data_IF_402931477497
#
_entry.id   IF_402931477497
#
_cell.length_a   1.000
_cell.length_b   1.000
_cell.length_c   1.000
_cell.angle_alpha   90.00
_cell.angle_beta   90.00
_cell.angle_gamma   90.00
#
_symmetry.space_group_name_H-M   'P 1'
#
loop_
_entity.id
_entity.type
_entity.pdbx_description
1 polymer ?
#
# COMPACT_ATOMS: atom_id res chain seq x y z
N UNK A 1 29.52 -29.17 -8.88
CA UNK A 1 28.73 -29.16 -8.28
C UNK A 1 27.52 -29.85 -8.01
N UNK A 2 26.96 -31.35 -8.12
CA UNK A 2 25.84 -31.93 -8.37
C UNK A 2 25.34 -31.07 -6.92
N UNK A 3 23.87 -30.12 -7.65
CA UNK A 3 22.42 -29.45 -6.54
C UNK A 3 21.73 -30.08 -6.68
N UNK A 4 21.84 -30.80 -5.34
CA UNK A 4 20.27 -31.86 -5.16
C UNK A 4 19.25 -30.80 -4.43
N UNK A 5 18.10 -30.71 -5.15
CA UNK A 5 16.96 -30.06 -4.78
C UNK A 5 15.98 -31.05 -3.80
N UNK A 6 15.34 -30.41 -2.65
CA UNK A 6 14.83 -31.06 -2.05
C UNK A 6 13.28 -30.35 -1.83
N UNK A 7 11.94 -30.98 -1.89
CA UNK A 7 10.82 -30.51 -2.35
C UNK A 7 10.29 -30.60 -1.35
N UNK A 8 10.03 -30.32 0.13
CA UNK A 8 8.55 -30.75 0.81
C UNK A 8 7.18 -31.04 0.20
N UNK A 9 6.73 -32.14 -0.13
CA UNK A 9 5.25 -31.97 -0.57
C UNK A 9 4.05 -31.55 0.57
N UNK A 10 3.88 -31.37 1.33
CA UNK A 10 3.47 -31.06 2.41
C UNK A 10 3.84 -30.19 3.16
N UNK A 11 3.11 -29.28 4.41
CA UNK A 11 3.81 -28.53 5.65
C UNK A 11 3.44 -29.08 6.38
N UNK A 12 3.87 -28.88 7.83
CA UNK A 12 3.67 -29.21 9.16
C UNK A 12 2.30 -29.40 9.51
N UNK A 13 1.36 -28.63 8.56
CA UNK A 13 -0.62 -28.82 8.55
C UNK A 13 -0.59 -29.45 7.70
N UNK A 14 0.39 -30.44 6.75
CA UNK A 14 -0.36 -31.87 6.00
C UNK A 14 -1.30 -30.82 4.90
N UNK A 15 -0.90 -29.63 4.71
CA UNK A 15 -1.25 -29.36 3.50
C UNK A 15 -0.70 -29.21 2.61
N UNK A 16 -0.77 -29.68 0.97
CA UNK A 16 0.07 -29.41 0.03
C UNK A 16 0.88 -28.38 -0.73
N UNK A 17 2.17 -28.95 -0.57
CA UNK A 17 3.04 -27.96 -1.33
C UNK A 17 3.41 -28.01 -2.56
N UNK A 18 3.62 -27.15 -3.34
CA UNK A 18 4.21 -27.24 -4.76
C UNK A 18 5.72 -26.57 -4.65
N UNK A 19 6.15 -27.11 -5.72
CA UNK A 19 7.33 -26.85 -6.06
C UNK A 19 7.23 -25.72 -6.78
N UNK A 20 8.58 -24.53 -6.49
CA UNK A 20 8.97 -23.60 -6.94
C UNK A 20 8.65 -23.32 -8.68
N UNK A 21 8.07 -22.28 -9.17
CA UNK A 21 8.31 -22.39 -10.50
C UNK A 21 9.42 -21.99 -11.21
N UNK A 22 10.83 -21.42 -10.20
CA UNK A 22 12.14 -21.47 -10.76
C UNK A 22 12.18 -22.56 -10.87
N UNK A 23 11.86 -23.85 -10.48
CA UNK A 23 12.62 -25.29 -10.88
C UNK A 23 11.70 -25.75 -12.25
N UNK A 24 11.19 -24.68 -12.68
CA UNK A 24 10.86 -25.17 -14.18
C UNK A 24 11.40 -24.05 -15.31
N UNK A 25 12.35 -23.23 -14.79
CA UNK A 25 12.56 -22.28 -15.84
C UNK A 25 13.44 -22.83 -16.20
N UNK A 26 13.86 -23.64 -17.43
CA UNK A 26 14.83 -24.43 -18.17
C UNK A 26 13.62 -24.83 -19.01
N UNK A 27 14.66 -25.23 -20.25
CA UNK A 27 14.20 -25.56 -21.68
C UNK A 27 12.96 -26.92 -21.55
N UNK A 28 12.20 -27.03 -22.34
CA UNK A 28 10.28 -27.28 -22.39
C UNK A 28 11.17 -29.09 -21.88
N UNK A 29 12.25 -29.93 -22.79
CA UNK A 29 12.65 -30.79 -21.69
C UNK A 29 12.79 -31.38 -20.52
N UNK A 30 13.56 -30.38 -19.69
CA UNK A 30 13.95 -30.55 -18.29
C UNK A 30 13.13 -29.97 -17.97
N UNK A 31 11.58 -28.94 -17.94
CA UNK A 31 11.29 -29.31 -17.43
C UNK A 31 9.75 -29.71 -17.20
N UNK A 32 9.38 -30.87 -18.20
CA UNK A 32 8.92 -31.96 -18.48
C UNK A 32 9.27 -33.04 -17.41
N UNK A 33 10.72 -33.34 -17.53
CA UNK A 33 11.13 -34.03 -16.48
C UNK A 33 10.90 -33.57 -14.81
N UNK A 34 11.11 -32.26 -14.87
CA UNK A 34 11.35 -32.33 -13.75
C UNK A 34 9.95 -32.41 -12.89
N UNK A 35 8.74 -31.95 -13.74
CA UNK A 35 7.55 -32.26 -13.23
C UNK A 35 7.20 -33.52 -13.19
N UNK A 36 7.49 -34.57 -13.95
CA UNK A 36 7.43 -35.92 -13.47
C UNK A 36 8.05 -35.91 -12.93
N UNK A 37 8.77 -35.86 -11.84
CA UNK A 37 9.90 -36.01 -10.84
C UNK A 37 9.07 -35.41 -9.28
N UNK A 38 8.52 -34.30 -9.93
CA UNK A 38 8.29 -33.31 -8.29
C UNK A 38 6.48 -34.15 -8.49
N UNK A 39 5.59 -34.28 -9.46
CA UNK A 39 3.89 -34.81 -9.27
C UNK A 39 4.37 -36.45 -10.19
N UNK A 40 4.86 -36.70 -10.31
CA UNK A 40 4.88 -38.49 -10.88
C UNK A 40 4.51 -39.27 -9.33
N UNK A 41 3.83 -40.32 -10.03
CA UNK A 41 3.25 -41.20 -8.79
C UNK A 41 4.99 -41.68 -8.12
N UNK A 42 5.27 -41.36 -7.67
CA UNK A 42 6.29 -42.13 -6.70
C UNK A 42 5.55 -42.95 -5.79
N UNK A 43 5.68 -44.42 -5.88
CA UNK A 43 5.18 -45.25 -5.16
C UNK A 43 5.83 -44.99 -3.22
N UNK A 44 5.01 -44.19 -2.53
CA UNK A 44 5.22 -44.01 -1.16
C UNK A 44 6.40 -44.86 -0.74
N UNK A 45 7.90 -44.82 -1.08
CA UNK A 45 8.56 -45.81 -0.39
C UNK A 45 8.55 -44.61 1.00
N UNK A 46 8.30 -45.93 1.87
CA UNK A 46 8.03 -45.28 3.71
C UNK A 46 9.56 -45.23 3.60
N UNK A 47 10.17 -43.84 3.51
CA UNK A 47 11.12 -43.48 3.53
C UNK A 47 11.43 -43.41 5.44
N UNK A 48 12.55 -44.36 5.60
CA UNK A 48 12.66 -44.54 7.18
C UNK A 48 12.82 -43.08 7.96
N UNK A 49 11.74 -43.34 9.24
CA UNK A 49 12.03 -42.37 9.94
C UNK A 49 13.16 -41.42 9.87
N UNK A 50 13.36 -39.92 9.62
CA UNK A 50 14.56 -39.84 9.53
C UNK A 50 15.04 -39.03 11.09
N UNK A 51 14.63 -39.42 11.79
CA UNK A 51 14.82 -39.53 13.55
C UNK A 51 16.13 -40.19 13.67
N UNK A 52 17.23 -38.84 14.09
CA UNK A 52 18.43 -39.26 14.44
C UNK A 52 19.74 -39.63 13.16
N UNK A 53 19.12 -39.66 12.08
CA UNK A 53 20.08 -39.94 10.66
C UNK A 53 20.33 -38.24 10.73
N UNK A 54 19.40 -37.83 10.15
CA UNK A 54 19.91 -35.86 10.72
C UNK A 54 20.92 -35.20 11.40
N UNK A 55 22.36 -35.70 11.35
CA UNK A 55 22.97 -34.52 12.18
C UNK A 55 23.18 -33.26 11.66
N UNK A 56 22.79 -32.14 12.27
CA UNK A 56 22.85 -30.77 12.13
C UNK A 56 23.77 -30.39 11.36
N UNK A 57 23.99 -30.27 10.02
CA UNK A 57 24.56 -29.89 9.34
C UNK A 57 24.95 -28.21 9.63
N UNK A 58 26.44 -28.01 9.45
CA UNK A 58 26.65 -26.39 10.17
C UNK A 58 25.87 -25.79 10.44
N UNK A 59 25.20 -24.88 11.90
CA UNK A 59 24.98 -23.55 12.17
C UNK A 59 25.16 -22.62 11.52
N UNK A 60 25.58 -22.82 10.10
CA UNK A 60 26.01 -21.52 9.11
C UNK A 60 24.89 -21.88 8.09
N UNK A 61 23.69 -20.90 8.38
CA UNK A 61 22.84 -20.41 8.18
C UNK A 61 23.46 -19.16 6.84
N UNK A 62 23.83 -19.42 5.74
CA UNK A 62 25.03 -18.41 5.06
C UNK A 62 23.81 -16.97 4.73
N UNK A 63 22.90 -17.26 4.50
CA UNK A 63 21.81 -16.15 4.63
C UNK A 63 21.96 -15.39 5.89
N UNK A 64 22.64 -14.17 5.60
CA UNK A 64 22.10 -12.85 6.68
C UNK A 64 21.40 -11.77 6.17
N UNK A 65 20.56 -11.92 7.29
CA UNK A 65 19.95 -10.90 7.61
C UNK A 65 19.88 -9.37 7.19
N UNK A 66 19.81 -8.33 6.26
CA UNK A 66 20.44 -7.45 5.60
C UNK A 66 20.56 -6.09 6.70
N UNK A 67 21.84 -5.86 7.25
CA UNK A 67 22.45 -4.85 8.31
C UNK A 67 22.27 -3.57 7.96
N UNK A 68 21.80 -2.28 8.67
CA UNK A 68 21.83 -0.96 7.91
C UNK A 68 23.41 -0.88 7.34
N UNK A 69 23.53 -0.59 6.75
CA UNK A 69 24.68 0.31 6.32
C UNK A 69 24.87 1.58 5.76
N UNK A 70 26.09 2.34 6.61
CA UNK A 70 25.77 3.76 6.54
C UNK A 70 25.97 4.53 4.63
N UNK A 71 25.53 5.33 4.50
CA UNK A 71 25.33 6.06 3.06
C UNK A 71 25.46 7.06 3.27
N UNK A 72 26.63 7.39 2.15
CA UNK A 72 27.25 8.94 2.21
C UNK A 72 26.14 9.96 1.83
N UNK A 73 24.94 9.88 1.14
CA UNK A 73 23.88 10.55 0.33
C UNK A 73 22.67 10.13 1.03
N UNK A 74 22.20 11.04 1.78
CA UNK A 74 20.57 10.68 2.22
C UNK A 74 19.38 11.61 1.62
N UNK A 75 18.57 11.27 0.68
CA UNK A 75 17.48 12.12 0.09
C UNK A 75 17.20 13.30 1.39
N UNK A 76 16.83 14.18 0.15
CA UNK A 76 16.61 15.58 0.68
C UNK A 76 14.85 15.97 0.32
N UNK A 77 14.45 14.84 -0.22
CA UNK A 77 12.63 15.00 -0.91
C UNK A 77 12.05 13.52 -0.42
N UNK A 78 10.80 13.67 0.64
CA UNK A 78 10.08 13.04 1.08
C UNK A 78 9.00 13.04 0.79
N UNK A 79 8.61 12.09 0.58
CA UNK A 79 6.90 11.43 0.29
C UNK A 79 6.43 11.63 1.98
N UNK A 80 5.07 11.81 1.49
CA UNK A 80 4.36 11.88 2.97
C UNK A 80 4.11 10.58 3.27
N UNK A 81 3.88 9.67 2.35
CA UNK A 81 4.04 7.95 2.15
C UNK A 81 5.38 7.04 2.38
N UNK A 82 5.99 7.56 2.57
CA UNK A 82 7.65 7.22 2.64
C UNK A 82 7.80 7.67 4.44
N UNK A 83 7.22 8.47 4.85
CA UNK A 83 7.24 8.93 6.41
C UNK A 83 6.89 8.20 7.09
N UNK A 84 5.48 7.55 6.46
CA UNK A 84 4.58 6.29 7.43
C UNK A 84 5.38 5.35 7.09
N UNK A 85 5.96 4.91 6.41
CA UNK A 85 6.92 3.53 6.19
C UNK A 85 7.69 3.57 6.93
N UNK A 86 8.93 4.59 7.33
CA UNK A 86 9.15 4.79 8.72
C UNK A 86 9.01 4.56 9.94
N UNK A 87 7.61 5.66 9.93
CA UNK A 87 7.09 5.59 11.45
C UNK A 87 6.53 4.15 12.02
N UNK A 88 6.06 3.51 11.04
CA UNK A 88 5.52 2.31 11.13
C UNK A 88 6.73 1.21 11.21
N UNK A 89 7.84 1.48 10.72
CA UNK A 89 9.23 0.79 11.03
C UNK A 89 10.36 1.11 10.13
N UNK A 90 11.47 1.59 10.52
CA UNK A 90 12.89 2.43 11.08
C UNK A 90 13.58 1.26 9.70
N UNK A 91 13.52 -0.15 9.91
CA UNK A 91 14.04 -1.40 8.94
C UNK A 91 13.00 -1.31 7.72
N UNK A 92 11.80 -1.44 7.76
CA UNK A 92 10.94 -1.71 6.98
C UNK A 92 11.35 -0.87 6.16
N UNK A 93 11.42 0.82 6.22
CA UNK A 93 11.83 2.03 5.54
C UNK A 93 13.35 1.88 4.94
N UNK A 94 14.22 0.95 5.65
CA UNK A 94 15.80 0.38 4.76
C UNK A 94 15.22 0.10 3.94
N UNK A 95 14.81 -1.47 4.37
CA UNK A 95 14.73 -2.46 3.31
C UNK A 95 13.84 -1.74 1.93
N UNK A 96 12.69 -1.44 1.86
CA UNK A 96 11.46 -0.61 0.84
C UNK A 96 12.31 0.51 -0.13
N UNK A 97 12.71 1.17 1.08
CA UNK A 97 13.51 3.12 0.10
C UNK A 97 14.84 3.14 0.07
N UNK A 98 15.44 2.35 1.29
CA UNK A 98 17.07 2.21 0.66
C UNK A 98 17.52 1.27 0.24
N UNK A 99 17.36 0.21 0.62
CA UNK A 99 17.94 -0.75 -0.62
C UNK A 99 16.58 -1.06 -1.67
N UNK A 100 15.40 -0.19 -1.45
CA UNK A 100 14.66 -0.58 -2.87
C UNK A 100 14.39 -2.15 -3.17
N UNK A 101 14.24 -3.25 -2.24
CA UNK A 101 13.53 -4.31 -2.48
C UNK A 101 11.99 -4.01 -2.69
N UNK A 102 11.61 -5.43 -3.32
CA UNK A 102 10.19 -5.21 -3.91
C UNK A 102 9.95 -7.00 -3.75
N UNK A 103 8.79 -7.27 -3.29
CA UNK A 103 8.40 -8.30 -3.71
C UNK A 103 7.95 -8.54 -5.09
N UNK A 104 8.05 -9.77 -5.69
CA UNK A 104 8.03 -9.55 -6.53
C UNK A 104 6.64 -11.30 -6.84
N UNK A 105 5.18 -10.95 -6.42
CA UNK A 105 4.04 -11.61 -6.52
C UNK A 105 3.88 -12.66 -8.13
N UNK A 106 4.06 -13.73 -8.22
CA UNK A 106 3.58 -14.01 -9.50
C UNK A 106 1.77 -14.35 -9.26
N UNK A 107 0.83 -13.91 -8.44
CA UNK A 107 -0.70 -13.89 -7.83
C UNK A 107 -1.23 -13.21 -9.12
N UNK A 108 -1.02 -12.71 -9.76
CA UNK A 108 -1.44 -12.59 -11.24
C UNK A 108 -3.04 -12.77 -11.58
N UNK A 109 -3.82 -13.70 -10.93
CA UNK A 109 -4.65 -14.24 -11.44
C UNK A 109 -6.17 -13.57 -10.53
N UNK A 110 -6.25 -12.84 -9.57
CA UNK A 110 -7.52 -11.41 -8.80
C UNK A 110 -6.90 -10.48 -8.67
N UNK A 111 -8.10 -9.79 -9.07
CA UNK A 111 -7.75 -8.14 -8.29
C UNK A 111 -8.03 -8.30 -6.68
N UNK A 112 -6.27 -8.73 -6.02
CA UNK A 112 -6.32 -8.23 -4.71
C UNK A 112 -7.09 -6.61 -3.92
N UNK A 113 -6.64 -6.88 -3.30
CA UNK A 113 -7.27 -5.65 -2.13
C UNK A 113 -6.78 -4.43 -3.09
N UNK A 114 -5.71 -4.31 -3.31
CA UNK A 114 -5.04 -3.31 -3.76
C UNK A 114 -5.28 -3.22 -5.28
N UNK A 115 -5.27 -3.57 -6.08
CA UNK A 115 -5.46 -4.11 -7.38
C UNK A 115 -7.24 -3.31 -7.36
N UNK A 116 -7.87 -3.54 -6.71
CA UNK A 116 -8.96 -3.21 -6.43
C UNK A 116 -9.12 -1.79 -6.44
N UNK A 117 -8.72 -1.31 -5.33
CA UNK A 117 -8.85 0.10 -4.53
C UNK A 117 -8.06 1.25 -5.91
N UNK A 118 -6.68 0.57 -6.45
CA UNK A 118 -6.17 1.22 -7.61
C UNK A 118 -7.15 1.22 -8.70
N UNK A 119 -7.76 0.49 -9.05
CA UNK A 119 -8.80 0.54 -10.36
C UNK A 119 -9.86 1.73 -9.69
N UNK A 120 -10.23 1.64 -8.59
CA UNK A 120 -11.31 2.96 -8.44
C UNK A 120 -10.57 4.18 -8.42
N UNK A 121 -9.24 4.12 -7.68
CA UNK A 121 -8.52 5.18 -7.70
C UNK A 121 -8.51 6.35 -9.36
N UNK A 122 -8.16 4.64 -10.33
CA UNK A 122 -8.06 5.27 -11.83
C UNK A 122 -9.10 5.76 -12.34
N UNK A 123 -10.10 5.12 -11.89
CA UNK A 123 -12.05 5.47 -12.43
C UNK A 123 -11.58 7.03 -11.67
N UNK A 124 -11.34 7.29 -10.64
CA UNK A 124 -11.98 8.80 -10.50
C UNK A 124 -10.65 9.60 -10.69
N UNK A 125 -9.35 8.89 -10.92
CA UNK A 125 -8.38 10.03 -11.65
C UNK A 125 -9.63 10.23 -12.99
N UNK A 126 -9.16 9.55 -14.09
CA UNK A 126 -9.79 9.63 -15.02
C UNK A 126 -11.48 10.98 -15.20
N UNK A 127 -12.34 10.74 -14.30
CA UNK A 127 -13.23 11.36 -13.75
C UNK A 127 -12.77 13.08 -13.63
N UNK A 128 -11.85 13.36 -12.68
CA UNK A 128 -11.95 14.05 -11.93
C UNK A 128 -11.17 15.07 -12.99
N UNK A 129 -10.77 14.69 -14.15
CA UNK A 129 -10.05 15.43 -15.65
C UNK A 129 -11.29 15.38 -16.41
N UNK A 130 -12.13 14.81 -16.41
CA UNK A 130 -13.14 15.06 -17.64
C UNK A 130 -14.44 15.93 -16.98
N UNK A 131 -14.72 16.57 -18.11
CA UNK A 131 -16.03 17.64 -18.16
C UNK A 131 -17.30 16.89 -17.35
N UNK A 132 -17.68 16.05 -17.06
CA UNK A 132 -18.67 15.25 -16.42
C UNK A 132 -18.63 15.37 -14.97
N UNK A 133 -17.40 15.83 -14.39
CA UNK A 133 -17.08 16.66 -13.12
C UNK A 133 -18.22 17.68 -12.94
N UNK A 134 -18.21 18.39 -13.75
CA UNK A 134 -18.87 19.67 -13.03
C UNK A 134 -20.21 19.38 -13.43
N UNK A 135 -21.06 18.23 -13.53
CA UNK A 135 -22.24 17.73 -13.57
C UNK A 135 -23.00 17.70 -11.89
N UNK A 136 -24.52 18.22 -11.55
CA UNK A 136 -24.95 17.46 -10.72
C UNK A 136 -25.71 16.27 -11.02
N UNK A 137 -25.81 16.04 -12.12
CA UNK A 137 -27.10 14.79 -12.62
C UNK A 137 -25.93 13.28 -12.30
N UNK A 138 -26.95 12.83 -11.27
CA UNK A 138 -26.56 11.35 -10.69
C UNK A 138 -25.83 10.04 -11.80
N UNK A 139 -27.41 10.50 -13.03
CA UNK A 139 -27.65 9.45 -13.57
C UNK A 139 -26.12 9.33 -14.92
N UNK A 140 -26.02 11.12 -15.50
CA UNK A 140 -25.13 11.00 -15.90
C UNK A 140 -23.60 11.00 -15.70
N UNK A 141 -23.03 11.22 -14.16
CA UNK A 141 -22.42 11.38 -13.70
C UNK A 141 -21.96 9.15 -13.48
N UNK A 142 -23.37 8.71 -13.02
CA UNK A 142 -23.22 7.26 -13.04
C UNK A 142 -22.62 6.24 -14.50
N UNK A 143 -23.40 7.10 -15.67
CA UNK A 143 -23.15 6.39 -16.80
C UNK A 143 -22.04 6.41 -17.52
N UNK A 144 -21.23 7.85 -16.90
CA UNK A 144 -19.68 8.25 -17.58
C UNK A 144 -19.03 7.66 -16.44
N UNK A 145 -18.82 7.22 -15.25
CA UNK A 145 -18.17 6.22 -14.45
C UNK A 145 -17.72 4.71 -14.85
N UNK A 146 -19.70 4.29 -15.20
CA UNK A 146 -19.26 2.71 -15.73
C UNK A 146 -18.38 2.39 -17.00
N UNK A 147 -19.00 3.73 -18.03
CA UNK A 147 -18.09 3.80 -19.07
C UNK A 147 -16.42 3.95 -18.78
N UNK A 148 -16.20 4.79 -17.69
CA UNK A 148 -14.27 4.79 -17.64
C UNK A 148 -13.79 3.53 -17.01
N UNK A 149 -15.00 2.65 -16.17
CA UNK A 149 -14.09 1.92 -15.57
C UNK A 149 -14.43 0.83 -16.16
N UNK A 150 -15.46 0.61 -17.61
CA UNK A 150 -15.01 -0.52 -18.58
C UNK A 150 -13.73 -0.62 -19.40
N UNK A 151 -13.34 0.92 -19.60
CA UNK A 151 -12.41 0.96 -20.82
C UNK A 151 -11.16 1.11 -19.91
N UNK A 152 -11.32 0.92 -18.51
CA UNK A 152 -9.79 0.28 -18.05
C UNK A 152 -9.83 -0.91 -17.47
N UNK A 153 -10.88 -1.75 -16.87
CA UNK A 153 -10.96 -3.13 -17.34
C UNK A 153 -10.71 -4.10 -18.18
N UNK A 154 -11.41 -3.45 -19.94
CA UNK A 154 -10.55 -3.81 -21.26
C UNK A 154 -9.16 -3.60 -21.22
N UNK A 155 -8.50 -2.56 -21.01
CA UNK A 155 -7.01 -2.05 -21.20
C UNK A 155 -6.47 -3.41 -20.06
N UNK A 156 -6.83 -3.38 -19.02
CA UNK A 156 -5.81 -4.06 -17.62
C UNK A 156 -5.60 -5.87 -17.96
N UNK A 157 -7.46 -6.06 -18.53
CA UNK A 157 -7.44 -7.46 -18.72
C UNK A 157 -7.86 -8.22 -19.80
N UNK A 158 -8.23 -7.55 -20.63
CA UNK A 158 -9.24 -7.58 -21.69
C UNK A 158 -10.52 -7.89 -22.21
N UNK A 159 -10.88 -8.41 -23.23
CA UNK A 159 -12.31 -8.38 -23.02
C UNK A 159 -13.21 -9.70 -22.65
N UNK A 160 -12.56 -10.75 -22.23
CA UNK A 160 -12.72 -11.81 -21.40
C UNK A 160 -12.03 -11.73 -19.87
N UNK A 161 -12.04 -11.20 -18.99
CA UNK A 161 -11.59 -10.76 -17.79
C UNK A 161 -11.85 -12.27 -17.13
N UNK A 162 -11.42 -13.00 -16.28
CA UNK A 162 -11.58 -14.43 -15.64
C UNK A 162 -13.15 -14.35 -14.41
N UNK A 163 -13.93 -15.34 -14.01
CA UNK A 163 -15.06 -14.71 -14.02
C UNK A 163 -14.82 -13.85 -11.98
N UNK A 164 -14.09 -14.36 -11.82
CA UNK A 164 -13.77 -13.41 -10.24
C UNK A 164 -13.61 -12.04 -10.69
N UNK A 165 -12.97 -11.75 -11.46
CA UNK A 165 -12.72 -10.34 -11.69
C UNK A 165 -13.94 -9.67 -12.23
N UNK A 166 -14.61 -10.33 -13.29
CA UNK A 166 -16.30 -9.81 -13.46
C UNK A 166 -16.66 -9.89 -12.30
N UNK A 167 -16.88 -10.77 -11.05
CA UNK A 167 -17.77 -10.33 -9.82
C UNK A 167 -16.95 -8.51 -9.10
N UNK A 168 -15.67 -8.41 -9.22
CA UNK A 168 -15.49 -7.34 -8.67
C UNK A 168 -15.46 -6.41 -9.38
N UNK A 169 -15.44 -6.38 -10.39
CA UNK A 169 -15.78 -5.13 -11.83
C UNK A 169 -17.40 -5.30 -11.71
N UNK A 170 -17.99 -5.88 -11.35
CA UNK A 170 -19.42 -5.26 -10.70
C UNK A 170 -20.15 -5.03 -9.25
N UNK A 171 -18.87 -5.37 -8.78
CA UNK A 171 -18.92 -4.60 -6.97
C UNK A 171 -17.95 -3.92 -7.07
N UNK A 172 -16.99 -2.74 -8.41
CA UNK A 172 -16.71 -1.76 -8.36
C UNK A 172 -17.42 -0.65 -9.14
N UNK A 173 -18.49 -1.65 -9.80
CA UNK A 173 -19.25 -0.55 -11.28
C UNK A 173 -20.76 0.03 -9.73
N UNK A 174 -21.03 -0.92 -9.08
CA UNK A 174 -22.07 -0.53 -8.14
C UNK A 174 -21.93 0.71 -7.12
N UNK A 175 -20.19 0.47 -6.74
CA UNK A 175 -19.81 1.33 -5.79
C UNK A 175 -19.73 2.84 -6.33
N UNK A 176 -19.47 2.82 -7.92
CA UNK A 176 -19.02 3.88 -8.44
C UNK A 176 -20.36 4.58 -8.99
N UNK A 177 -21.90 3.64 -9.16
CA UNK A 177 -22.68 4.57 -8.81
C UNK A 177 -23.46 4.98 -7.66
N UNK A 178 -22.84 4.68 -6.53
CA UNK A 178 -23.33 5.07 -5.03
C UNK A 178 -22.22 6.44 -5.05
N UNK A 179 -21.71 6.23 -5.87
CA UNK A 179 -20.57 7.75 -5.96
C UNK A 179 -20.81 8.29 -6.43
N UNK A 180 -21.60 8.52 -7.63
CA UNK A 180 -21.98 9.29 -8.42
C UNK A 180 -23.61 9.96 -7.78
N UNK A 181 -24.11 9.34 -6.95
CA UNK A 181 -25.05 9.78 -6.28
C UNK A 181 -24.67 10.85 -5.24
N UNK A 182 -23.27 10.41 -4.25
CA UNK A 182 -22.76 11.32 -3.55
C UNK A 182 -21.92 12.13 -4.02
N UNK A 183 -21.27 12.48 -5.09
CA UNK A 183 -20.72 13.28 -5.86
C UNK A 183 -21.94 14.55 -6.22
N UNK A 184 -23.15 14.06 -6.97
CA UNK A 184 -24.08 15.21 -7.69
C UNK A 184 -24.51 15.56 -6.26
N UNK A 185 -25.04 15.38 -5.40
CA UNK A 185 -25.34 15.84 -3.74
C UNK A 185 -24.36 17.02 -3.59
N UNK A 186 -22.92 16.64 -3.25
CA UNK A 186 -22.08 17.45 -3.45
C UNK A 186 -21.95 18.71 -4.16
N UNK A 187 -22.31 18.13 -5.29
CA UNK A 187 -22.06 19.31 -6.70
C UNK A 187 -23.03 20.54 -6.17
N UNK A 188 -24.25 19.60 -5.98
CA UNK A 188 -25.45 20.67 -5.82
C UNK A 188 -25.40 21.17 -4.09
N UNK A 189 -24.43 21.11 -3.62
CA UNK A 189 -24.49 21.77 -2.31
C UNK A 189 -23.39 22.71 -2.46
N UNK A 190 -22.36 23.01 -3.61
CA UNK A 190 -22.21 24.17 -4.25
C UNK A 190 -20.12 23.94 -4.13
N UNK A 191 -20.17 22.24 -3.56
CA UNK A 191 -18.30 22.30 -3.97
C UNK A 191 -18.12 22.20 -5.47
N UNK A 192 -16.81 22.25 -5.57
CA UNK A 192 -15.88 22.46 -7.52
C UNK A 192 -14.87 21.38 -6.64
N UNK A 193 -14.99 20.25 -7.66
CA UNK A 193 -13.86 19.40 -7.49
C UNK A 193 -12.75 20.74 -8.30
N UNK A 194 -11.67 21.02 -7.89
CA UNK A 194 -10.45 21.23 -8.12
C UNK A 194 -8.97 20.73 -9.02
N UNK A 195 -9.38 20.19 -8.28
CA UNK A 195 -7.75 18.61 -8.45
C UNK A 195 -8.42 17.69 -7.98
N UNK A 196 -8.18 16.20 -9.27
CA UNK A 196 -7.92 14.72 -8.54
C UNK A 196 -6.62 14.30 -8.92
N UNK A 197 -6.24 13.28 -8.32
CA UNK A 197 -4.98 12.70 -7.91
C UNK A 197 -3.69 13.06 -8.55
N UNK A 198 -3.57 14.41 -8.02
CA UNK A 198 -2.70 15.50 -8.21
C UNK A 198 -1.33 15.43 -7.08
N UNK A 199 -0.58 14.89 -7.94
CA UNK A 199 1.17 15.05 -8.18
C UNK A 199 1.44 15.89 -7.41
N UNK A 200 1.89 16.56 -6.11
CA UNK A 200 2.32 17.73 -5.51
C UNK A 200 4.28 18.02 -5.67
N UNK A 201 4.77 19.16 -6.22
CA UNK A 201 6.51 18.77 -6.69
C UNK A 201 6.49 19.34 -5.19
N UNK A 202 7.86 19.26 -4.78
CA UNK A 202 7.93 19.12 -3.01
C UNK A 202 8.29 20.17 -3.03
N UNK A 203 7.51 21.03 -1.86
CA UNK A 203 7.28 21.43 -1.32
C UNK A 203 8.31 22.03 -0.27
N UNK A 204 8.30 23.06 0.60
CA UNK A 204 9.93 23.15 2.13
C UNK A 204 9.05 22.98 3.00
N UNK A 205 9.66 22.16 3.62
CA UNK A 205 9.13 21.98 5.13
C UNK A 205 10.33 21.48 5.84
N UNK A 206 9.78 22.75 6.91
CA UNK A 206 11.33 23.12 7.55
C UNK A 206 11.39 22.28 8.81
N UNK A 207 12.55 21.20 9.34
CA UNK A 207 12.66 20.76 9.74
C UNK A 207 13.40 20.94 11.24
N UNK A 208 14.44 21.98 10.99
CA UNK A 208 14.79 22.80 12.05
C UNK A 208 15.34 24.38 11.57
N UNK A 209 16.14 25.51 12.56
CA UNK A 209 16.89 26.66 11.79
C UNK A 209 17.57 26.23 10.77
N UNK A 210 18.50 24.98 10.69
CA UNK A 210 19.63 24.81 9.45
C UNK A 210 19.49 24.28 8.61
N UNK A 211 18.08 23.40 9.14
CA UNK A 211 17.41 21.95 7.84
C UNK A 211 16.47 22.53 7.45
N UNK A 212 16.08 22.51 6.15
CA UNK A 212 14.78 22.33 5.22
C UNK A 212 14.95 21.00 4.23
N UNK A 213 13.67 20.19 4.46
CA UNK A 213 13.60 19.17 3.39
C UNK A 213 12.58 19.30 2.36
N UNK A 214 12.24 19.13 1.12
CA UNK A 214 11.34 18.86 -0.05
C UNK A 214 10.44 17.92 0.66
N UNK A 215 9.10 18.36 0.95
CA UNK A 215 7.75 17.22 0.98
C UNK A 215 6.92 16.88 0.13
N UNK A 216 6.88 16.25 -0.47
CA UNK A 216 5.99 15.36 -1.84
C UNK A 216 4.92 14.57 -1.34
N UNK A 217 3.81 14.55 -2.55
CA UNK A 217 2.55 13.63 -2.13
C UNK A 217 1.66 13.42 -3.36
N UNK A 218 0.78 12.80 -3.05
CA UNK A 218 -0.21 12.87 -4.18
C UNK A 218 -1.48 13.03 -3.16
N UNK A 219 -2.03 14.31 -3.68
CA UNK A 219 -3.49 14.17 -2.98
C UNK A 219 -4.88 13.64 -4.10
N UNK A 220 -5.12 12.52 -3.52
CA UNK A 220 -6.55 12.21 -4.47
C UNK A 220 -7.55 12.92 -4.74
N UNK A 221 -8.21 14.14 -3.70
CA UNK A 221 -8.75 14.94 -4.26
C UNK A 221 -8.95 16.46 -3.27
N UNK A 222 -8.83 17.67 -4.44
CA UNK A 222 -8.86 18.81 -3.61
C UNK A 222 -10.42 19.63 -3.46
N UNK A 223 -10.57 20.05 -3.35
CA UNK A 223 -11.99 20.75 -3.57
C UNK A 223 -12.54 22.08 -3.11
N UNK A 224 -13.29 22.92 -3.38
CA UNK A 224 -13.50 24.04 -2.97
C UNK A 224 -14.99 24.47 -3.07
N UNK A 225 -15.48 25.36 -2.08
CA UNK A 225 -16.48 25.76 -2.00
C UNK A 225 -17.05 27.46 -2.60
N UNK A 226 -16.85 27.64 -3.76
CA UNK A 226 -17.37 29.17 -3.58
C UNK A 226 -17.73 30.93 -2.66
N UNK A 227 -18.84 29.94 -2.54
CA UNK A 227 -20.37 30.65 -1.33
C UNK A 227 -19.28 30.60 -0.11
N UNK A 228 -18.16 29.76 0.40
CA UNK A 228 -18.13 30.41 1.90
C UNK A 228 -16.85 29.71 1.93
N UNK A 229 -15.83 29.66 0.70
CA UNK A 229 -14.56 30.11 0.85
C UNK A 229 -13.75 28.49 1.29
N UNK A 230 -14.19 27.60 1.65
CA UNK A 230 -13.84 26.77 2.19
C UNK A 230 -13.10 26.04 1.26
N UNK A 231 -11.74 25.22 1.69
CA UNK A 231 -11.39 23.98 1.23
C UNK A 231 -11.43 22.94 1.67
N UNK A 232 -11.75 22.12 0.84
CA UNK A 232 -11.65 19.99 1.29
C UNK A 232 -10.31 19.82 0.55
N UNK A 233 -9.72 18.82 1.58
CA UNK A 233 -8.68 17.93 1.27
C UNK A 233 -9.04 16.52 1.55
N UNK A 234 -9.28 15.82 0.32
CA UNK A 234 -9.57 14.26 0.52
C UNK A 234 -8.43 13.60 -0.35
N UNK A 235 -8.28 12.13 0.60
CA UNK A 235 -8.20 10.82 0.35
C UNK A 235 -9.59 9.60 0.34
N UNK A 236 -9.40 8.67 -1.15
CA UNK A 236 -10.26 8.06 -1.08
C UNK A 236 -10.01 6.46 -0.31
N UNK A 237 -11.13 5.99 0.41
CA UNK A 237 -10.99 4.80 1.16
C UNK A 237 -12.29 3.34 0.63
N UNK A 238 -11.57 2.72 0.04
CA UNK A 238 -12.22 1.39 -0.74
C UNK A 238 -12.32 0.19 0.20
N UNK A 239 -11.97 0.74 1.13
CA UNK A 239 -12.07 -1.09 2.11
C UNK A 239 -13.27 -1.26 2.54
N UNK A 240 -12.82 -2.45 3.62
CA UNK A 240 -14.32 -3.27 3.81
C UNK A 240 -15.18 -2.89 4.83
N UNK A 241 -14.50 -1.93 5.83
CA UNK A 241 -15.03 -0.58 6.77
C UNK A 241 -14.66 0.73 6.82
N UNK A 242 -15.43 1.70 6.37
CA UNK A 242 -15.24 3.00 6.69
C UNK A 242 -15.18 3.37 8.32
N UNK A 243 -13.58 3.76 8.32
CA UNK A 243 -13.14 3.50 9.42
C UNK A 243 -12.65 5.48 9.65
N UNK A 244 -13.23 5.94 10.21
CA UNK A 244 -13.13 7.83 10.93
C UNK A 244 -11.83 8.31 10.30
N UNK A 245 -11.34 9.11 10.03
CA UNK A 245 -10.07 9.84 9.74
C UNK A 245 -8.72 9.58 10.98
N UNK A 246 -9.91 10.03 12.27
CA UNK A 246 -8.91 9.39 13.61
C UNK A 246 -8.67 8.39 13.93
N UNK A 247 -9.34 7.41 14.27
CA UNK A 247 -9.27 6.24 14.38
C UNK A 247 -7.86 5.50 13.25
N UNK A 248 -7.90 6.20 11.68
CA UNK A 248 -7.41 5.73 10.79
C UNK A 248 -5.83 6.19 11.02
N UNK A 249 -5.52 7.54 11.75
CA UNK A 249 -4.91 8.22 12.20
C UNK A 249 -3.84 7.72 13.65
N UNK A 250 -4.71 6.98 14.34
CA UNK A 250 -4.09 6.79 16.04
C UNK A 250 -4.05 5.84 16.11
N UNK A 251 -3.05 5.23 16.97
CA UNK A 251 -3.28 4.16 17.66
C UNK A 251 -4.22 4.10 18.94
N UNK A 252 -4.31 3.05 19.52
CA UNK A 252 -5.46 3.48 20.91
C UNK A 252 -4.50 4.29 22.02
N UNK A 253 -3.38 4.51 22.26
CA UNK A 253 -2.91 5.32 22.93
C UNK A 253 -2.60 6.50 22.05
N UNK A 254 -3.56 7.22 21.88
CA UNK A 254 -3.60 8.57 20.57
C UNK A 254 -2.10 8.92 19.79
N UNK A 255 -1.80 7.85 19.43
CA UNK A 255 -0.16 8.61 19.10
C UNK A 255 -0.44 8.21 17.48
N UNK A 256 0.16 9.23 17.04
CA UNK A 256 -0.07 9.22 15.45
C UNK A 256 0.67 7.81 15.06
N UNK A 257 -0.06 7.42 13.68
CA UNK A 257 0.15 5.65 13.27
C UNK A 257 0.54 6.04 11.78
N UNK A 258 -0.60 7.33 11.15
CA UNK A 258 -0.66 7.53 10.18
C UNK A 258 -0.26 9.09 9.66
N UNK A 259 0.01 9.67 8.69
CA UNK A 259 0.64 11.49 8.63
C UNK A 259 0.06 11.76 7.29
N UNK A 260 -0.58 11.42 6.35
CA UNK A 260 -0.97 11.39 5.13
C UNK A 260 -2.11 12.53 5.20
N UNK A 261 -3.39 12.92 6.09
CA UNK A 261 -4.33 13.99 6.02
C UNK A 261 -3.64 15.08 6.59
N UNK A 262 -2.58 15.23 7.76
CA UNK A 262 -2.41 15.84 8.38
C UNK A 262 -0.84 16.69 7.60
N UNK A 263 -0.40 15.77 6.71
CA UNK A 263 0.77 16.73 6.07
C UNK A 263 0.12 17.31 4.40
N UNK A 264 -0.70 17.11 4.33
CA UNK A 264 -1.61 16.99 3.28
C UNK A 264 -1.96 18.62 2.77
N UNK A 265 -2.16 19.09 4.22
CA UNK A 265 -2.33 20.88 4.63
C UNK A 265 -1.20 21.38 3.98
N UNK A 266 0.19 20.68 3.96
CA UNK A 266 1.67 21.22 3.34
C UNK A 266 1.72 21.40 2.01
N UNK A 267 1.06 20.28 1.52
CA UNK A 267 1.15 20.10 -0.07
C UNK A 267 -0.03 20.83 -0.56
N UNK A 268 -1.91 20.92 0.00
CA UNK A 268 -2.37 21.91 -0.64
C UNK A 268 -2.18 23.09 -0.87
N UNK A 269 -1.01 23.28 -0.11
CA UNK A 269 -1.24 25.60 -0.39
C UNK A 269 -0.38 25.92 -0.83
N UNK A 270 0.48 24.85 -2.15
CA UNK A 270 0.80 25.13 -3.36
C UNK A 270 -0.48 24.93 -4.89
N UNK A 271 -1.62 24.75 -4.29
CA UNK A 271 -2.18 24.80 -5.12
C UNK A 271 -3.66 25.71 -5.00
N UNK A 272 -3.02 26.66 -3.99
CA UNK A 272 -4.13 27.44 -3.27
C UNK A 272 -5.42 27.17 -2.17
N UNK A 273 -5.26 25.93 -1.49
CA UNK A 273 -5.83 25.32 -0.46
C UNK A 273 -5.01 26.04 0.40
N UNK A 274 -6.15 26.26 1.60
CA UNK A 274 -5.57 27.13 2.56
C UNK A 274 -5.73 26.39 4.09
N UNK A 275 -4.67 27.12 5.01
CA UNK A 275 -4.43 26.41 6.14
C UNK A 275 -5.36 25.51 6.91
N UNK A 276 -6.27 26.41 6.82
CA UNK A 276 -8.35 26.15 7.41
C UNK A 276 -8.64 24.61 6.56
N UNK A 277 -7.90 24.08 5.42
CA UNK A 277 -8.65 23.18 4.99
C UNK A 277 -9.23 22.09 5.62
N UNK A 278 -10.52 21.78 5.48
CA UNK A 278 -11.14 20.86 6.06
C UNK A 278 -10.13 19.08 5.60
N UNK A 279 -10.06 18.15 6.11
CA UNK A 279 -9.17 17.43 5.82
C UNK A 279 -10.31 16.24 6.30
N UNK A 280 -10.03 15.48 5.19
CA UNK A 280 -10.66 13.94 5.28
C UNK A 280 -10.64 13.08 4.77
N UNK A 281 -11.80 11.72 4.35
CA UNK A 281 -11.76 10.49 3.58
C UNK A 281 -13.15 10.64 2.79
N UNK A 282 -13.61 10.40 1.57
CA UNK A 282 -14.31 9.89 0.94
C UNK A 282 -14.30 8.64 0.81
N UNK A 283 -15.13 8.01 2.06
CA UNK A 283 -15.61 6.66 2.37
C UNK A 283 -16.21 5.70 1.58
N UNK A 284 -15.76 4.64 0.49
CA UNK A 284 -16.16 4.05 -0.55
C UNK A 284 -16.05 2.55 0.31
N UNK A 285 -16.97 2.29 0.83
CA UNK A 285 -17.17 0.90 2.01
C UNK A 285 -17.51 0.03 0.93
N UNK A 286 -17.16 -1.22 0.65
CA UNK A 286 -17.31 -2.44 -0.15
C UNK A 286 -19.07 -2.90 -0.30
N UNK A 287 -18.98 -2.46 1.60
CA UNK A 287 -20.22 -3.55 1.74
C UNK A 287 -21.61 -2.27 1.84
N UNK A 288 -21.44 -1.50 0.98
CA UNK A 288 -22.85 -1.03 0.35
C UNK A 288 -23.79 0.07 1.25
N UNK A 289 -22.83 0.15 2.68
CA UNK A 289 -23.33 0.74 4.09
C UNK A 289 -23.40 2.47 3.60
N UNK A 290 -23.26 3.14 2.54
CA UNK A 290 -23.38 4.74 1.81
C UNK A 290 -22.08 5.10 1.86
N UNK A 291 -22.11 6.07 1.41
CA UNK A 291 -20.91 7.10 0.77
C UNK A 291 -21.03 8.28 1.95
N UNK A 292 -19.53 9.07 1.71
CA UNK A 292 -19.94 10.06 2.08
C UNK A 292 -18.47 10.85 2.79
N UNK A 293 -18.48 11.90 2.84
CA UNK A 293 -17.38 12.50 3.40
C UNK A 293 -17.26 12.50 4.89
N UNK A 294 -15.83 12.17 5.35
CA UNK A 294 -15.96 12.07 6.90
C UNK A 294 -14.87 12.81 7.35
N UNK A 295 -14.71 13.83 8.10
CA UNK A 295 -13.60 15.01 8.26
C UNK A 295 -13.49 14.52 9.48
N UNK A 296 -11.81 14.79 9.18
CA UNK A 296 -10.74 14.97 10.83
C UNK A 296 -11.20 15.92 11.15
N UNK A 297 -11.74 16.15 12.70
CA UNK A 297 -11.72 16.85 13.86
C UNK A 297 -10.59 17.07 14.65
N UNK A 298 -9.65 17.75 14.36
CA UNK A 298 -7.96 17.84 14.64
C UNK A 298 -7.88 19.20 15.00
N UNK A 299 -7.15 19.50 16.27
CA UNK A 299 -6.68 20.86 16.69
C UNK A 299 -5.91 21.12 15.94
N UNK A 300 -5.66 22.40 16.27
CA UNK A 300 -4.58 23.31 15.31
C UNK A 300 -3.10 22.59 16.02
N UNK A 301 -3.55 22.15 17.78
CA UNK A 301 -2.06 21.68 18.57
C UNK A 301 -2.08 20.16 17.84
N UNK A 302 -3.31 19.73 17.67
CA UNK A 302 -3.11 18.00 17.05
C UNK A 302 -1.85 17.90 15.70
N UNK A 303 -2.63 18.96 15.14
CA UNK A 303 -2.03 19.23 13.40
C UNK A 303 -0.42 19.51 13.83
N UNK A 304 -0.42 20.50 14.52
CA UNK A 304 1.04 20.78 14.92
C UNK A 304 2.13 20.02 15.79
N UNK A 305 1.58 18.98 16.42
CA UNK A 305 1.88 17.31 17.01
C UNK A 305 2.26 16.54 15.98
N UNK A 306 1.29 16.29 14.57
CA UNK A 306 1.72 16.00 13.38
C UNK A 306 3.10 16.37 12.82
N UNK A 307 2.84 17.44 12.53
CA UNK A 307 4.40 18.38 11.93
C UNK A 307 5.51 17.82 12.90
N UNK A 308 5.84 17.39 13.89
CA UNK A 308 6.64 16.75 15.02
C UNK A 308 6.79 15.72 14.64
N UNK A 309 5.55 14.92 14.95
CA UNK A 309 6.34 13.41 14.29
C UNK A 309 7.03 13.41 13.00
N UNK A 310 6.48 14.19 12.06
CA UNK A 310 7.20 14.08 10.44
C UNK A 310 8.70 14.48 10.46
N UNK A 311 8.78 15.74 11.31
CA UNK A 311 10.54 16.21 11.61
C UNK A 311 11.11 15.04 12.50
N UNK A 312 10.53 14.59 13.20
CA UNK A 312 11.38 13.60 14.10
C UNK A 312 11.58 12.21 13.19
N UNK A 313 10.72 11.86 12.45
CA UNK A 313 11.06 10.49 11.45
C UNK A 313 11.62 11.06 10.24
N UNK A 314 11.77 12.37 9.95
CA UNK A 314 12.73 12.89 8.79
C UNK A 314 14.12 12.64 9.46
N UNK A 315 14.38 13.40 10.98
CA UNK A 315 15.56 13.49 11.45
C UNK A 315 16.06 12.30 11.37
N UNK A 316 15.45 11.23 12.21
CA UNK A 316 16.08 9.71 12.07
C UNK A 316 16.30 9.17 10.79
N UNK A 317 15.59 9.36 9.61
CA UNK A 317 15.73 9.06 8.35
C UNK A 317 17.12 9.48 7.96
N UNK A 318 17.47 10.67 8.22
CA UNK A 318 18.67 11.88 7.93
C UNK A 318 19.83 11.27 8.76
N UNK A 319 19.46 10.81 9.91
CA UNK A 319 20.55 10.05 11.05
C UNK A 319 20.78 8.76 10.67
N UNK A 320 20.14 8.01 9.81
CA UNK A 320 20.29 7.11 9.24
C UNK A 320 19.83 5.52 10.54
N UNK A 321 19.07 5.80 11.44
CA UNK A 321 18.44 5.39 12.31
C UNK A 321 17.30 4.40 12.09
N UNK A 322 18.04 3.37 11.29
CA UNK A 322 17.19 2.16 10.48
C UNK A 322 16.82 0.74 11.82
N UNK A 323 16.82 0.73 12.78
CA UNK A 323 17.85 -0.35 13.77
C UNK A 323 16.78 -1.75 13.25
N UNK A 324 17.70 -2.54 13.18
CA UNK A 324 17.34 -3.91 13.34
C UNK A 324 16.85 -4.81 14.18
N UNK A 325 16.56 -4.10 15.29
CA UNK A 325 15.91 -4.67 16.43
C UNK A 325 14.58 -4.84 15.93
N UNK A 326 13.48 -4.23 14.98
CA UNK A 326 12.67 -4.19 15.07
C UNK A 326 11.84 -5.51 14.21
N UNK A 327 12.69 -6.27 13.70
CA UNK A 327 12.60 -8.10 13.29
C UNK A 327 10.95 -8.65 13.72
N UNK A 328 10.86 -8.49 14.83
CA UNK A 328 9.64 -9.11 15.32
C UNK A 328 8.30 -8.27 15.15
N UNK A 329 8.61 -7.16 14.61
CA UNK A 329 7.69 -5.92 14.39
C UNK A 329 6.62 -6.94 13.36
N UNK A 330 5.46 -7.03 13.53
CA UNK A 330 4.12 -8.05 12.88
C UNK A 330 4.19 -6.84 11.82
N UNK A 331 5.25 -5.63 11.13
CA UNK A 331 4.49 -4.97 10.16
C UNK A 331 5.70 -5.11 8.88
N UNK A 332 6.38 -6.39 9.44
CA UNK A 332 7.45 -6.93 8.24
C UNK A 332 7.31 -7.93 7.48
N UNK A 333 5.34 -7.99 7.32
CA UNK A 333 5.12 -9.17 6.01
C UNK A 333 5.61 -9.12 5.17
N UNK A 334 5.87 -8.06 3.90
CA UNK A 334 6.39 -8.26 2.68
C UNK A 334 7.94 -8.65 3.13
N UNK A 335 8.89 -8.90 3.56
CA UNK A 335 10.05 -9.20 3.89
C UNK A 335 10.31 -10.06 5.08
N UNK A 336 8.91 -10.40 5.64
CA UNK A 336 9.19 -11.66 6.77
C UNK A 336 10.53 -13.32 6.24
N UNK A 337 10.71 -13.23 4.71
CA UNK A 337 11.31 -14.66 4.30
C UNK A 337 12.84 -13.71 4.50
N UNK A 338 12.72 -12.72 3.84
CA UNK A 338 14.34 -11.58 4.38
C UNK A 338 14.70 -11.84 5.83
N UNK A 339 13.87 -11.29 6.55
CA UNK A 339 13.74 -11.03 8.19
C UNK A 339 14.02 -12.89 9.05
N UNK A 340 13.90 -13.55 7.98
CA UNK A 340 13.84 -15.09 8.69
C UNK A 340 12.85 -15.32 9.66
N UNK A 341 11.64 -14.63 9.97
CA UNK A 341 10.87 -14.60 10.60
C UNK A 341 10.06 -16.29 10.53
N UNK A 342 10.41 -16.55 12.20
CA UNK A 342 9.49 -18.24 11.67
C UNK A 342 10.58 -19.06 11.52
N UNK A 343 11.75 -18.78 11.03
CA UNK A 343 12.65 -19.54 10.78
C UNK A 343 13.85 -20.55 12.39
N UNK A 344 13.39 -21.44 12.17
CA UNK A 344 13.81 -22.42 13.67
C UNK A 344 15.31 -21.94 13.51
N UNK A 345 16.10 -21.86 14.66
CA UNK A 345 17.52 -21.71 14.92
C UNK A 345 18.57 -20.55 14.52
N UNK A 346 17.77 -19.64 14.56
CA UNK A 346 18.72 -17.91 14.61
C UNK A 346 19.39 -17.78 15.95
N UNK A 347 20.44 -17.13 15.46
CA UNK A 347 21.50 -16.55 15.98
C UNK A 347 21.16 -15.44 16.25
N UNK A 348 20.17 -14.74 16.81
CA UNK A 348 20.15 -13.24 17.33
C UNK A 348 21.20 -12.50 17.71
N UNK A 349 21.45 -12.00 16.29
CA UNK A 349 23.49 -10.83 16.85
C UNK A 349 23.24 -10.33 18.66
N UNK A 350 23.95 -10.75 18.89
CA UNK A 350 24.20 -9.96 20.46
C UNK A 350 24.03 -8.00 20.29
N UNK A 351 22.98 -8.09 20.96
CA UNK A 351 22.73 -6.39 21.21
C UNK A 351 23.95 -5.02 21.09
#
# INVERSE_FOLDING_TARGET
>A
KDVVFIVAKRDMGDEPLTPSRLLFATDVKQAAQRIRTFYGSSEQEQLPPLYGRLTAGRNQFSFRVPTPVPREEMPRVFSVTELETYLDSPYRYYLSRVLKLRELSDDIWELNNAAFGNLIHDVLSEFGESEIRFSDDERELSKSLSTMLDEKVIRSYGGEPLPAVQLQVEQARSLLMMFAEWQAGWRAEGWELKHSELKIRPVQFAIDSQTTVGLTGRIDRIDYHPATGQWAIFDYKTGLSAREPRATHHNSRMEWKRLQLPLYRHLGSSVGARADSRLGFISLPRDAEKIGAQFAEWTDEELQSADDVARNVIRGILNQEFHSADLDSENLYEFEKIALRGVFGQEVPPS
#
